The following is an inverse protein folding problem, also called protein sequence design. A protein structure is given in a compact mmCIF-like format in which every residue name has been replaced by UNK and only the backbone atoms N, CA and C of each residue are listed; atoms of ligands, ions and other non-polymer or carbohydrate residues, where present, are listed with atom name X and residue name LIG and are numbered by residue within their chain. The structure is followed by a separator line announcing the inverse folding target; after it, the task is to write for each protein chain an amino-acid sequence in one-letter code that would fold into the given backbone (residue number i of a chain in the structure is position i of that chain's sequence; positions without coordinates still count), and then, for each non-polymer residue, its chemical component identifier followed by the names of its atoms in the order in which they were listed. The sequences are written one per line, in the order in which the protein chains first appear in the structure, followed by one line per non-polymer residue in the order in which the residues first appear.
data_IF_467613481256
#
_entry.id   IF_467613481256
#
_cell.length_a   1.000
_cell.length_b   1.000
_cell.length_c   1.000
_cell.angle_alpha   90.00
_cell.angle_beta   90.00
_cell.angle_gamma   90.00
#
_symmetry.space_group_name_H-M   'P 1'
#
loop_
_entity.id
_entity.type
_entity.pdbx_description
1 polymer ?
#
# COMPACT_ATOMS: atom_id res chain seq x y z
N UNK A 1 0.48 22.05 0.52
CA UNK A 1 1.69 21.36 1.09
C UNK A 1 2.61 20.39 0.03
N UNK A 2 1.35 19.97 -0.92
CA UNK A 2 2.18 18.93 -2.48
C UNK A 2 3.13 19.60 -3.20
N UNK A 3 3.10 20.62 -3.08
CA UNK A 3 3.76 22.11 -4.41
C UNK A 3 5.22 22.04 -3.66
N UNK A 4 5.50 21.84 -2.25
CA UNK A 4 6.75 22.32 -2.10
C UNK A 4 7.62 21.15 -2.15
N UNK A 5 7.32 19.75 -2.00
CA UNK A 5 7.83 18.68 -2.06
C UNK A 5 8.30 18.53 -3.16
N UNK A 6 7.34 18.88 -4.14
CA UNK A 6 7.65 18.72 -6.00
C UNK A 6 8.90 19.44 -6.14
N UNK A 7 8.81 20.80 -5.81
CA UNK A 7 10.04 22.05 -5.83
C UNK A 7 11.11 21.51 -5.13
N UNK A 8 11.20 20.46 -4.42
CA UNK A 8 12.36 20.32 -3.36
C UNK A 8 13.06 18.96 -4.06
N UNK A 9 12.18 17.95 -5.11
CA UNK A 9 12.81 17.41 -5.29
C UNK A 9 12.98 17.45 -7.33
N UNK A 10 12.51 18.38 -7.62
CA UNK A 10 13.55 18.93 -8.84
C UNK A 10 14.98 19.62 -8.94
N UNK A 11 15.02 19.96 -7.46
CA UNK A 11 16.42 20.93 -7.28
C UNK A 11 16.84 19.49 -6.43
N UNK A 12 16.80 18.83 -5.50
CA UNK A 12 17.71 17.60 -5.49
C UNK A 12 18.29 17.07 -6.75
N UNK A 13 17.40 17.10 -7.70
CA UNK A 13 17.97 16.31 -8.94
C UNK A 13 18.41 17.80 -9.39
N UNK A 14 19.36 18.55 -9.00
CA UNK A 14 20.38 19.39 -10.21
C UNK A 14 21.58 19.27 -10.03
N UNK A 15 22.10 18.91 -8.88
CA UNK A 15 23.31 18.56 -8.12
C UNK A 15 24.40 17.98 -9.16
N UNK A 16 23.67 16.85 -8.79
CA UNK A 16 24.19 15.88 -9.70
C UNK A 16 24.32 15.88 -11.26
N UNK A 17 23.16 17.04 -11.67
CA UNK A 17 23.79 17.02 -13.20
C UNK A 17 25.04 17.38 -13.54
N UNK A 18 25.01 18.74 -12.89
CA UNK A 18 26.13 20.03 -12.38
C UNK A 18 27.56 19.46 -12.26
N UNK A 19 27.45 18.28 -11.91
CA UNK A 19 29.07 17.83 -11.97
C UNK A 19 29.72 17.61 -12.83
N UNK A 20 31.15 17.60 -12.82
CA UNK A 20 32.20 18.23 -13.48
C UNK A 20 32.39 17.13 -14.61
N UNK A 21 31.72 17.01 -16.04
CA UNK A 21 31.99 16.10 -16.79
C UNK A 21 33.62 16.18 -17.39
N UNK A 22 34.20 15.38 -17.26
CA UNK A 22 35.77 15.21 -18.23
C UNK A 22 35.65 15.70 -19.92
N UNK A 23 36.42 16.46 -20.01
CA UNK A 23 35.80 17.45 -21.66
C UNK A 23 36.93 16.70 -22.37
N UNK A 24 37.71 15.59 -21.91
CA UNK A 24 38.32 15.34 -23.12
C UNK A 24 38.03 14.44 -23.81
N UNK A 25 37.14 13.51 -24.08
CA UNK A 25 36.58 12.17 -24.83
C UNK A 25 35.06 12.54 -25.45
N UNK A 26 35.18 12.85 -26.59
CA UNK A 26 33.81 12.92 -27.24
C UNK A 26 33.21 11.48 -27.03
N UNK A 27 33.74 10.45 -26.77
CA UNK A 27 33.13 8.49 -26.76
C UNK A 27 32.33 9.18 -25.19
N UNK A 28 33.25 9.79 -24.66
CA UNK A 28 32.22 9.53 -22.61
C UNK A 28 31.47 10.66 -23.35
N UNK A 29 31.78 11.46 -23.38
CA UNK A 29 30.64 12.62 -22.98
C UNK A 29 28.93 12.21 -24.06
N UNK A 30 29.26 11.50 -25.26
CA UNK A 30 28.08 10.70 -25.60
C UNK A 30 27.41 9.62 -25.09
N UNK A 31 28.31 8.65 -24.62
CA UNK A 31 27.81 8.28 -23.60
C UNK A 31 27.27 8.30 -22.22
N UNK A 32 27.96 9.82 -21.76
CA UNK A 32 26.95 10.23 -20.60
C UNK A 32 25.82 10.78 -20.96
N UNK A 33 25.99 11.66 -21.97
CA UNK A 33 24.44 12.01 -22.65
C UNK A 33 23.37 10.88 -23.02
N UNK A 34 23.18 9.61 -23.10
CA UNK A 34 22.83 8.32 -23.20
C UNK A 34 22.23 8.00 -22.07
N UNK A 35 22.84 7.84 -21.41
CA UNK A 35 23.05 7.40 -19.80
C UNK A 35 22.31 8.39 -18.80
N UNK A 36 22.48 9.69 -18.80
CA UNK A 36 21.36 10.64 -18.43
C UNK A 36 19.87 10.45 -18.84
N UNK A 37 20.12 10.72 -20.58
CA UNK A 37 19.14 10.11 -21.08
C UNK A 37 18.07 9.41 -20.55
N UNK A 38 18.38 8.31 -20.00
CA UNK A 38 17.61 7.08 -19.92
C UNK A 38 17.48 7.38 -18.50
N UNK A 39 18.07 7.56 -17.58
CA UNK A 39 18.30 8.28 -16.07
C UNK A 39 16.72 8.91 -16.23
N UNK A 40 16.59 10.19 -16.57
CA UNK A 40 15.67 11.08 -17.42
C UNK A 40 14.57 10.85 -17.69
N UNK A 41 14.50 9.58 -18.24
CA UNK A 41 12.93 8.91 -18.27
C UNK A 41 13.05 7.58 -17.55
N UNK A 42 13.75 7.35 -16.66
CA UNK A 42 13.26 6.52 -15.75
C UNK A 42 12.78 7.24 -14.45
N UNK A 43 13.13 8.69 -14.37
CA UNK A 43 12.78 9.67 -13.26
C UNK A 43 11.24 9.99 -13.49
N UNK A 44 11.12 10.11 -14.79
CA UNK A 44 9.44 10.39 -15.35
C UNK A 44 8.67 9.27 -15.25
N UNK A 45 9.38 8.56 -15.27
CA UNK A 45 7.92 7.27 -14.92
C UNK A 45 7.95 6.83 -13.30
N UNK A 46 8.78 7.71 -12.84
CA UNK A 46 8.58 7.34 -11.39
C UNK A 46 7.78 8.64 -10.45
N UNK A 47 8.06 9.60 -11.26
CA UNK A 47 7.11 11.06 -11.34
C UNK A 47 6.23 11.53 -11.85
N UNK A 48 5.67 11.37 -12.82
CA UNK A 48 4.80 11.34 -13.53
C UNK A 48 3.02 11.13 -12.86
N UNK A 49 1.97 11.74 -13.39
CA UNK A 49 0.72 11.89 -12.56
C UNK A 49 1.43 11.84 -10.95
N UNK A 50 1.17 12.84 -10.45
CA UNK A 50 1.22 12.87 -8.94
C UNK A 50 -0.61 12.94 -8.36
N UNK A 51 -1.36 12.84 -9.59
CA UNK A 51 -2.68 12.97 -8.71
C UNK A 51 -3.56 11.56 -8.09
N UNK A 52 -3.40 11.40 -6.89
CA UNK A 52 -4.04 10.65 -5.88
C UNK A 52 -3.41 9.09 -6.19
N UNK A 53 -3.14 8.79 -4.65
CA UNK A 53 -2.61 7.66 -3.97
C UNK A 53 -2.94 6.26 -5.23
N UNK A 54 -4.36 6.14 -5.58
CA UNK A 54 -5.09 5.27 -5.91
C UNK A 54 -4.45 4.71 -7.23
N UNK A 55 -4.24 5.70 -8.51
CA UNK A 55 -3.61 5.36 -9.57
C UNK A 55 -2.19 5.48 -9.35
N UNK A 56 -1.69 6.25 -8.39
CA UNK A 56 -0.17 5.75 -8.10
C UNK A 56 0.19 4.63 -8.30
N UNK A 57 -0.57 3.85 -7.32
CA UNK A 57 -0.41 2.17 -6.84
C UNK A 57 -0.89 0.97 -8.54
N UNK A 58 -2.01 1.33 -8.74
CA UNK A 58 -2.62 1.16 -10.49
C UNK A 58 -1.60 0.95 -11.34
N UNK A 59 -1.49 2.60 -11.82
CA UNK A 59 0.22 2.84 -12.46
C UNK A 59 1.33 2.00 -12.23
N UNK A 60 2.12 2.00 -11.18
CA UNK A 60 3.19 1.37 -10.29
C UNK A 60 3.04 -0.51 -11.45
N UNK A 61 2.13 -1.19 -11.16
CA UNK A 61 2.23 -2.78 -11.64
C UNK A 61 2.52 -2.46 -13.30
N UNK A 62 1.69 -1.42 -13.76
CA UNK A 62 1.82 -1.48 -15.17
C UNK A 62 3.39 -0.97 -15.87
N UNK A 63 4.11 0.37 -14.93
CA UNK A 63 5.01 0.97 -15.39
C UNK A 63 6.11 0.14 -15.16
N UNK A 64 6.22 -0.57 -13.91
CA UNK A 64 7.05 -1.78 -13.49
C UNK A 64 7.92 -2.03 -14.48
N UNK A 65 7.28 -3.28 -15.25
CA UNK A 65 8.07 -3.47 -17.00
C UNK A 65 8.42 -2.88 -17.55
N UNK A 66 8.40 -1.57 -17.88
CA UNK A 66 9.02 -0.62 -18.75
C UNK A 66 9.78 -0.17 -18.23
N UNK A 67 10.22 0.48 -16.59
CA UNK A 67 10.86 0.73 -15.69
C UNK A 67 12.27 -0.08 -15.48
N UNK A 68 11.97 -1.51 -15.56
CA UNK A 68 12.65 -2.97 -15.26
C UNK A 68 13.83 -2.80 -16.56
N UNK A 69 13.12 -2.61 -17.58
CA UNK A 69 13.53 -2.71 -18.91
C UNK A 69 14.64 -1.60 -19.12
N UNK A 70 14.29 -0.55 -18.66
CA UNK A 70 15.17 0.47 -18.68
C UNK A 70 16.47 1.12 -18.15
N UNK A 71 16.14 0.18 -16.78
CA UNK A 71 16.87 -0.43 -15.67
C UNK A 71 18.22 -1.37 -16.13
N UNK A 72 17.60 -2.16 -16.86
CA UNK A 72 18.59 -4.04 -17.33
C UNK A 72 19.04 -2.76 -18.57
N UNK A 73 18.92 -1.70 -19.46
CA UNK A 73 19.29 -1.15 -20.54
C UNK A 73 20.37 -0.47 -19.91
N UNK A 74 19.83 0.35 -19.01
CA UNK A 74 20.67 1.37 -18.48
C UNK A 74 22.15 0.44 -17.73
N UNK A 75 21.64 -0.50 -16.53
CA UNK A 75 23.40 -1.45 -16.87
C UNK A 75 23.79 -1.95 -17.97
N UNK A 76 23.40 -2.73 -18.53
CA UNK A 76 23.85 -3.37 -20.04
C UNK A 76 24.58 -2.20 -20.22
N UNK A 77 24.71 -0.86 -20.85
CA UNK A 77 25.22 0.48 -21.23
C UNK A 77 26.46 1.11 -19.95
N UNK A 78 26.10 0.38 -18.77
CA UNK A 78 27.37 0.87 -18.02
C UNK A 78 28.77 -0.25 -18.54
N UNK A 79 27.96 -1.56 -18.68
CA UNK A 79 28.56 -2.61 -18.18
C UNK A 79 30.15 -2.70 -19.49
N UNK A 80 28.91 -2.28 -21.00
CA UNK A 80 30.09 -2.18 -21.82
C UNK A 80 30.83 -0.87 -22.11
N UNK A 81 30.29 -0.10 -21.56
CA UNK A 81 31.43 1.27 -20.90
C UNK A 81 32.46 0.98 -20.28
N UNK A 82 32.85 0.17 -19.07
CA UNK A 82 33.57 -0.48 -18.23
C UNK A 82 34.49 -1.45 -18.92
N UNK A 83 33.94 -2.56 -19.42
CA UNK A 83 34.73 -3.71 -20.41
C UNK A 83 35.57 -2.94 -21.30
N UNK A 84 34.97 -1.51 -22.10
CA UNK A 84 35.85 -0.91 -23.02
C UNK A 84 36.73 0.21 -21.78
N UNK A 85 36.57 1.08 -21.26
CA UNK A 85 37.39 1.56 -20.68
C UNK A 85 38.42 0.40 -20.01
N UNK A 86 38.28 -0.63 -19.80
CA UNK A 86 39.59 -1.85 -18.98
C UNK A 86 40.08 -2.19 -19.98
N UNK A 87 39.61 -2.44 -21.55
CA UNK A 87 40.36 -2.46 -22.77
C UNK A 87 41.01 -1.96 -23.01
N UNK A 88 40.77 -0.40 -22.98
CA UNK A 88 41.34 0.77 -23.46
C UNK A 88 42.67 0.27 -22.64
N UNK A 89 42.71 0.71 -21.39
CA UNK A 89 43.59 0.71 -20.55
C UNK A 89 44.65 -0.08 -20.39
N UNK A 90 44.23 -1.65 -20.54
CA UNK A 90 44.47 -2.58 -20.80
C UNK A 90 45.98 -2.50 -22.14
N UNK A 91 45.14 -1.86 -23.23
CA UNK A 91 46.00 -1.76 -24.63
C UNK A 91 46.93 -1.03 -24.27
N UNK A 92 46.80 0.69 -23.62
CA UNK A 92 47.72 1.24 -23.14
C UNK A 92 48.83 0.96 -22.46
N UNK A 93 48.60 -0.07 -21.25
CA UNK A 93 49.60 -0.27 -20.59
C UNK A 93 50.67 -1.28 -21.96
N UNK A 94 49.84 -2.06 -22.47
CA UNK A 94 50.92 -2.93 -23.34
C UNK A 94 51.27 -2.28 -24.69
N UNK A 95 50.36 -1.66 -25.15
CA UNK A 95 51.73 -0.21 -25.94
C UNK A 95 52.74 -0.02 -25.16
N UNK A 96 52.18 0.60 -24.38
CA UNK A 96 53.53 1.62 -23.51
C UNK A 96 54.80 0.66 -22.89
N UNK A 97 54.07 -1.00 -23.04
CA UNK A 97 55.25 -1.61 -23.17
C UNK A 97 56.31 -2.05 -23.97
N UNK A 98 55.61 -2.32 -25.50
CA UNK A 98 56.30 -2.24 -26.74
C UNK A 98 56.64 -1.59 -27.07
N UNK A 99 56.10 -0.29 -26.94
CA UNK A 99 57.30 0.63 -27.07
C UNK A 99 58.44 1.05 -26.16
N UNK A 100 58.74 0.55 -24.94
CA UNK A 100 59.96 0.42 -24.08
C UNK A 100 60.50 -0.74 -24.54
N UNK A 101 60.24 -1.60 -25.23
CA UNK A 101 60.82 -2.85 -25.75
C UNK A 101 61.27 -2.37 -27.32
N UNK A 102 60.43 -1.72 -27.89
CA UNK A 102 61.13 -1.01 -29.50
C UNK A 102 62.06 0.06 -29.51
N UNK A 103 62.02 0.71 -28.62
CA UNK A 103 63.49 1.59 -28.30
C UNK A 103 63.98 1.91 -27.07
N UNK A 104 64.75 0.96 -26.67
CA UNK A 104 65.37 0.91 -25.22
C UNK A 104 66.47 2.07 -25.29
N UNK A 105 66.61 2.91 -25.97
CA UNK A 105 67.52 3.78 -25.43
C UNK A 105 66.37 5.25 -25.66
N UNK A 106 65.50 5.33 -25.17
CA UNK A 106 64.46 6.62 -24.68
C UNK A 106 63.96 6.45 -23.40
N UNK A 107 64.73 7.32 -22.47
CA UNK A 107 64.45 6.99 -20.83
C UNK A 107 63.03 7.62 -20.53
N UNK A 108 62.35 6.38 -19.93
CA UNK A 108 61.14 7.08 -19.68
C UNK A 108 61.47 7.97 -17.94
N UNK A 109 60.56 9.71 -17.95
CA UNK A 109 60.86 9.94 -16.95
C UNK A 109 60.16 9.58 -15.42
N UNK A 110 60.95 9.35 -14.40
CA UNK A 110 60.34 9.43 -13.04
C UNK A 110 60.17 8.17 -12.13
N UNK A 111 60.41 8.95 -10.89
CA UNK A 111 60.31 7.71 -9.37
C UNK A 111 61.11 6.48 -9.42
N UNK A 112 62.33 6.29 -8.74
CA UNK A 112 62.41 6.87 -7.48
C UNK A 112 62.27 5.39 -6.74
N UNK A 113 62.96 4.69 -5.76
CA UNK A 113 64.29 4.60 -5.57
C UNK A 113 64.73 3.28 -4.64
N UNK A 114 65.67 2.63 -5.10
CA UNK A 114 66.86 3.24 -4.78
C UNK A 114 67.84 2.10 -4.73
N UNK A 115 68.86 1.57 -3.80
CA UNK A 115 69.95 0.94 -4.38
C UNK A 115 70.59 -0.20 -2.79
N UNK A 116 71.05 -1.36 -2.82
CA UNK A 116 72.65 -1.61 -3.79
C UNK A 116 73.39 -2.72 -3.53
N UNK A 117 74.01 -2.97 -3.97
CA UNK A 117 75.13 -4.22 -4.77
C UNK A 117 76.32 -4.60 -4.08
N UNK A 118 76.57 -5.54 -3.95
CA UNK A 118 78.15 -6.03 -4.01
C UNK A 118 79.35 -6.02 -3.45
N UNK A 119 80.24 -6.79 -3.55
CA UNK A 119 80.68 -7.79 -2.85
C UNK A 119 82.17 -7.80 -2.51
N UNK A 120 82.89 -9.33 -2.17
CA UNK A 120 84.14 -9.10 -1.69
C UNK A 120 85.25 -8.73 -2.33
N UNK A 121 86.39 -8.36 -1.42
CA UNK A 121 88.23 -8.77 -1.32
C UNK A 121 88.73 -9.91 -2.63
N UNK A 122 90.15 -10.06 -2.57
CA UNK A 122 91.35 -9.35 -1.87
C UNK A 122 92.50 -9.63 -2.43
N UNK A 123 93.49 -8.87 -2.15
CA UNK A 123 94.91 -9.72 -1.76
C UNK A 123 96.34 -8.61 -3.20
N UNK A 124 97.61 -8.87 -2.09
CA UNK A 124 98.93 -8.92 -2.97
C UNK A 124 99.72 -8.81 -1.50
N UNK A 125 100.94 -9.98 -1.62
CA UNK A 125 102.32 -9.94 -0.88
C UNK A 125 103.23 -9.20 -1.25
N UNK A 126 104.39 -8.69 -0.45
CA UNK A 126 105.72 -9.39 -0.64
C UNK A 126 107.07 -9.33 0.44
N UNK A 127 108.19 -9.69 0.68
CA UNK A 127 109.10 -10.24 1.62
C UNK A 127 109.80 -9.14 1.39
N UNK A 128 111.12 -8.94 2.38
CA UNK A 128 112.61 -7.89 2.58
C UNK A 128 113.10 -8.75 3.15
N UNK A 129 114.36 -8.68 2.62
CA UNK A 129 115.50 -10.07 3.58
C UNK A 129 116.39 -8.89 4.13
N UNK A 130 117.77 -9.68 4.71
CA UNK A 130 119.03 -9.75 5.15
C UNK A 130 119.38 -9.12 6.19
N UNK A 131 120.43 -9.96 7.14
CA UNK A 131 121.54 -9.72 7.05
C UNK A 131 122.51 -10.19 7.82
N UNK A 132 124.03 -10.50 7.78
CA UNK A 132 124.56 -11.60 8.37
C UNK A 132 125.24 -10.83 9.70
N UNK A 133 126.53 -11.65 10.61
CA UNK A 133 127.16 -11.22 11.20
C UNK A 133 128.27 -12.36 10.99
N UNK A 134 129.88 -12.09 10.78
CA UNK A 134 130.91 -12.33 11.60
C UNK A 134 132.17 -11.91 10.52
N UNK A 135 132.44 -11.17 12.04
CA UNK A 135 134.15 -11.23 11.68
C UNK A 135 134.99 -10.74 12.77
N UNK A 136 136.32 -11.64 12.85
CA UNK A 136 137.50 -11.47 13.41
C UNK A 136 138.62 -12.96 12.74
N UNK A 137 139.61 -12.94 12.67
CA UNK A 137 140.56 -13.63 11.80
C UNK A 137 142.02 -13.31 12.94
N UNK A 138 142.33 -14.50 13.32
CA UNK A 138 143.50 -14.71 14.14
C UNK A 138 144.69 -14.73 13.16
N UNK A 139 145.98 -15.05 14.08
CA UNK A 139 147.18 -15.20 13.87
C UNK A 139 148.34 -14.37 12.44
N UNK A 140 149.72 -14.84 12.76
CA UNK A 140 150.76 -14.57 13.65
C UNK A 140 152.10 -14.05 13.20
N UNK A 141 152.83 -13.65 13.80
CA UNK A 141 154.14 -13.09 12.79
C UNK A 141 155.31 -14.40 13.38
N UNK A 142 155.89 -14.71 12.49
CA UNK A 142 157.38 -15.02 12.41
C UNK A 142 158.34 -14.33 13.03
N UNK A 143 159.26 -14.97 13.53
CA UNK A 143 160.82 -14.35 14.47
C UNK A 143 161.62 -14.83 13.52
N UNK A 144 162.98 -14.64 14.81
CA UNK A 144 164.60 -15.09 14.48
C UNK A 144 165.09 -14.65 15.90
N UNK A 145 166.17 -15.32 16.08
CA UNK A 145 167.64 -15.09 16.78
C UNK A 145 167.60 -14.17 17.82
N UNK A 146 167.84 -14.00 18.62
CA UNK A 146 169.12 -14.76 18.93
C UNK A 146 169.83 -15.18 20.37
N UNK A 147 170.92 -15.92 21.33
CA UNK A 147 171.17 -17.30 22.38
C UNK A 147 171.23 -16.02 23.05
N UNK A 148 171.35 -17.02 24.20
CA UNK A 148 171.63 -17.04 26.06
C UNK A 148 170.68 -16.31 26.96
N UNK A 149 169.24 -16.58 27.08
CA UNK A 149 168.05 -16.30 28.00
C UNK A 149 167.30 -17.26 28.11
N UNK A 150 167.57 -18.75 27.64
CA UNK A 150 166.46 -19.67 27.88
C UNK A 150 166.32 -20.18 29.78
N UNK A 151 166.98 -19.95 30.02
CA UNK A 151 166.28 -19.96 31.85
C UNK A 151 165.52 -19.20 32.16
N UNK A 152 165.26 -17.86 32.08
CA UNK A 152 164.04 -16.96 32.21
C UNK A 152 163.10 -17.17 31.43
N UNK A 153 163.33 -17.35 30.02
CA UNK A 153 162.30 -17.97 28.88
C UNK A 153 161.60 -19.59 29.56
N UNK A 154 162.78 -20.42 30.03
CA UNK A 154 161.69 -21.45 31.04
C UNK A 154 161.00 -21.25 32.33
N UNK A 155 161.53 -20.54 32.85
CA UNK A 155 160.43 -19.67 34.07
C UNK A 155 159.52 -18.79 33.41
N UNK A 156 159.40 -18.13 32.52
CA UNK A 156 158.52 -17.16 31.62
C UNK A 156 157.49 -18.26 31.37
N UNK A 157 157.91 -19.45 30.16
CA UNK A 157 156.80 -20.65 30.21
C UNK A 157 156.10 -20.91 31.04
N UNK A 158 156.62 -21.53 32.02
CA UNK A 158 155.97 -21.85 33.57
C UNK A 158 155.06 -21.09 33.68
N UNK A 159 155.54 -20.04 33.87
CA UNK A 159 154.33 -18.76 33.99
C UNK A 159 152.93 -19.09 33.41
N UNK A 160 153.31 -18.74 32.18
CA UNK A 160 152.15 -18.45 31.01
C UNK A 160 151.50 -20.22 31.12
N UNK A 161 152.11 -21.36 31.17
CA UNK A 161 151.72 -21.86 31.49
C UNK A 161 150.59 -22.52 32.65
N UNK A 162 150.91 -21.93 33.87
CA UNK A 162 150.00 -21.66 35.24
C UNK A 162 149.25 -20.49 34.91
N UNK A 163 149.09 -19.99 34.59
CA UNK A 163 148.19 -18.97 33.43
C UNK A 163 147.37 -19.49 33.15
N UNK A 164 147.85 -20.10 32.17
CA UNK A 164 146.63 -20.51 30.95
C UNK A 164 145.71 -21.89 31.96
N UNK A 165 146.33 -22.47 32.61
CA UNK A 165 145.99 -23.78 33.79
C UNK A 165 144.63 -23.02 34.15
N UNK A 166 144.93 -21.42 34.88
CA UNK A 166 143.81 -21.35 35.57
C UNK A 166 142.93 -20.57 35.04
N UNK A 167 143.39 -20.16 33.80
CA UNK A 167 142.30 -19.71 32.56
C UNK A 167 141.31 -20.69 32.02
N UNK A 168 141.93 -22.22 31.61
CA UNK A 168 141.22 -23.25 31.74
C UNK A 168 140.28 -23.64 32.86
N UNK A 169 140.54 -23.67 33.99
CA UNK A 169 139.80 -23.82 35.08
C UNK A 169 138.83 -23.25 35.30
N UNK A 170 138.97 -21.68 35.06
CA UNK A 170 138.00 -20.74 35.16
C UNK A 170 136.80 -20.68 33.90
N UNK A 171 137.53 -21.06 32.95
CA UNK A 171 136.66 -21.62 31.71
C UNK A 171 135.72 -22.74 31.76
N UNK A 172 136.27 -23.71 32.73
CA UNK A 172 135.96 -24.59 32.71
C UNK A 172 134.49 -24.31 33.97
N UNK A 173 134.61 -23.70 34.89
CA UNK A 173 133.58 -23.03 35.70
C UNK A 173 132.10 -22.29 35.14
N UNK A 174 133.27 -21.76 34.15
CA UNK A 174 132.21 -20.76 33.26
C UNK A 174 131.27 -21.41 32.55
N UNK A 175 131.98 -22.32 31.43
CA UNK A 175 130.69 -23.27 30.95
C UNK A 175 129.93 -23.93 31.98
N UNK A 176 130.52 -24.90 33.19
CA UNK A 176 128.92 -25.41 33.72
C UNK A 176 128.04 -24.35 34.44
N UNK A 177 128.81 -23.64 34.60
CA UNK A 177 127.90 -21.84 34.83
C UNK A 177 127.14 -21.61 33.85
N UNK A 178 127.03 -21.97 32.69
CA UNK A 178 126.42 -21.36 31.18
C UNK A 178 125.73 -22.60 30.97
N UNK A 179 126.07 -24.14 31.41
CA UNK A 179 125.26 -25.24 31.26
C UNK A 179 124.34 -25.11 32.20
N UNK A 180 124.38 -24.90 33.36
CA UNK A 180 123.47 -24.85 34.68
C UNK A 180 122.26 -23.93 34.02
N UNK A 181 122.45 -22.44 33.77
CA UNK A 181 121.54 -22.48 33.22
C UNK A 181 120.83 -22.16 31.54
N UNK A 182 121.68 -22.62 31.04
CA UNK A 182 120.44 -23.44 29.83
C UNK A 182 119.71 -24.50 30.15
N UNK A 183 120.14 -25.14 31.12
CA UNK A 183 119.06 -26.57 31.68
C UNK A 183 117.72 -25.62 32.42
N UNK A 184 118.24 -24.74 33.23
CA UNK A 184 116.94 -23.88 33.06
C UNK A 184 115.77 -23.20 32.45
N UNK A 185 116.82 -22.26 31.44
CA UNK A 185 115.84 -21.87 30.44
C UNK A 185 115.00 -22.91 29.71
N UNK A 186 115.63 -23.95 29.10
CA UNK A 186 114.77 -25.18 28.84
C UNK A 186 113.93 -26.03 29.34
N UNK A 187 114.36 -26.00 30.86
CA UNK A 187 112.63 -26.46 31.40
C UNK A 187 111.90 -25.19 31.46
N UNK A 188 112.42 -23.90 31.93
CA UNK A 188 110.93 -22.75 31.81
C UNK A 188 110.58 -22.68 30.31
N UNK A 189 111.14 -22.96 29.10
CA UNK A 189 110.97 -22.91 28.01
C UNK A 189 109.85 -24.19 27.44
N UNK A 190 110.31 -25.31 28.56
CA UNK A 190 109.18 -26.59 28.07
C UNK A 190 108.31 -26.14 28.99
N UNK A 191 107.65 -25.50 30.37
CA UNK A 191 106.69 -25.37 30.90
C UNK A 191 105.70 -24.11 30.10
N UNK A 192 106.53 -23.33 29.54
CA UNK A 192 105.99 -22.24 28.99
C UNK A 192 105.27 -23.13 27.83
N UNK A 193 106.11 -23.81 26.87
CA UNK A 193 105.29 -24.37 25.75
C UNK A 193 104.36 -25.55 26.12
N UNK A 194 103.88 -25.86 27.11
CA UNK A 194 102.74 -26.88 27.51
C UNK A 194 101.98 -26.23 28.10
N UNK A 195 102.38 -25.29 28.62
CA UNK A 195 100.94 -23.88 29.16
C UNK A 195 99.94 -23.40 27.88
N UNK A 196 100.86 -22.95 26.74
CA UNK A 196 100.67 -22.41 25.78
C UNK A 196 100.02 -23.58 25.16
N UNK A 197 100.18 -25.28 24.97
CA UNK A 197 99.54 -25.99 24.44
C UNK A 197 97.97 -26.08 25.64
N UNK A 198 98.12 -25.66 26.39
CA UNK A 198 97.14 -26.12 27.15
C UNK A 198 96.16 -24.61 27.27
N UNK A 199 96.50 -23.70 27.04
CA UNK A 199 95.82 -22.61 26.43
C UNK A 199 95.31 -22.77 25.04
N UNK A 200 95.66 -23.03 23.65
CA UNK A 200 95.52 -23.23 22.44
C UNK A 200 94.11 -24.56 22.63
N UNK A 201 94.21 -25.46 23.31
CA UNK A 201 93.72 -26.39 23.60
C UNK A 201 92.04 -26.00 24.15
N UNK A 202 92.07 -24.65 24.96
CA UNK A 202 91.07 -24.42 25.34
C UNK A 202 90.32 -23.00 24.69
N UNK A 203 91.11 -22.85 24.12
CA UNK A 203 90.71 -21.58 23.30
C UNK A 203 90.20 -22.42 21.77
N UNK A 204 90.39 -23.45 21.17
CA UNK A 204 89.85 -24.24 20.42
C UNK A 204 88.30 -24.88 21.21
N UNK A 205 88.21 -25.12 21.92
CA UNK A 205 87.46 -25.84 22.75
C UNK A 205 86.21 -24.32 23.18
N UNK A 206 86.53 -23.59 23.38
CA UNK A 206 85.70 -22.18 23.41
C UNK A 206 85.19 -22.10 22.10
N UNK A 207 86.36 -21.94 20.81
CA UNK A 207 85.22 -21.80 19.79
C UNK A 207 84.62 -22.12 19.37
N UNK A 208 84.54 -23.82 19.11
CA UNK A 208 83.36 -24.81 18.85
C UNK A 208 82.28 -24.66 19.76
N UNK A 209 82.34 -23.84 21.32
CA UNK A 209 81.09 -23.77 21.89
C UNK A 209 80.58 -22.79 21.38
N UNK A 210 81.33 -21.40 21.25
CA UNK A 210 80.58 -20.33 20.52
C UNK A 210 80.44 -20.42 19.06
N UNK A 211 80.47 -21.68 18.66
CA UNK A 211 80.01 -21.13 16.59
C UNK A 211 78.52 -22.48 17.59
N UNK A 212 78.75 -23.60 18.22
CA UNK A 212 77.74 -24.19 18.17
C UNK A 212 76.14 -23.37 19.28
N UNK A 213 76.95 -22.08 20.14
CA UNK A 213 75.83 -20.65 20.79
C UNK A 213 75.22 -19.91 19.67
N UNK A 214 76.29 -20.07 18.51
CA UNK A 214 76.05 -18.89 17.78
C UNK A 214 74.51 -19.98 16.58
N UNK A 215 74.86 -20.90 16.42
CA UNK A 215 73.99 -21.82 15.38
C UNK A 215 72.57 -22.09 16.12
N UNK A 216 72.95 -22.21 17.75
CA UNK A 216 71.74 -22.84 18.46
C UNK A 216 70.87 -21.69 18.25
N UNK A 217 71.51 -19.97 18.91
CA UNK A 217 70.64 -18.55 18.63
C UNK A 217 70.38 -18.46 17.67
N UNK A 218 70.60 -18.62 16.09
CA UNK A 218 70.31 -18.79 15.38
C UNK A 218 68.79 -19.44 14.62
N UNK A 219 69.32 -20.83 14.99
CA UNK A 219 67.85 -21.93 15.35
C UNK A 219 66.67 -21.09 15.88
N UNK A 220 66.72 -20.69 16.98
CA UNK A 220 65.71 -19.77 17.95
C UNK A 220 64.95 -18.59 17.49
N UNK A 221 65.76 -17.99 16.60
CA UNK A 221 65.42 -16.45 16.00
C UNK A 221 64.68 -17.19 15.16
N UNK A 222 64.69 -17.67 14.33
CA UNK A 222 64.11 -18.51 13.17
C UNK A 222 63.40 -19.14 13.38
N UNK A 223 62.81 -20.04 14.67
CA UNK A 223 61.65 -20.25 14.87
C UNK A 223 60.67 -19.36 15.60
N UNK A 224 61.33 -18.33 16.53
CA UNK A 224 60.42 -17.31 16.67
C UNK A 224 59.81 -16.19 16.08
N UNK A 225 60.51 -15.80 14.73
CA UNK A 225 59.86 -15.07 13.70
C UNK A 225 58.99 -15.92 12.82
N UNK A 226 58.98 -17.03 12.70
CA UNK A 226 58.37 -18.29 12.28
C UNK A 226 56.84 -18.31 13.27
N UNK A 227 56.93 -18.19 14.67
CA UNK A 227 55.66 -18.20 15.08
C UNK A 227 55.36 -16.63 15.48
N UNK A 228 56.17 -15.97 15.45
CA UNK A 228 55.56 -14.45 15.18
C UNK A 228 54.36 -14.10 14.06
N UNK A 229 55.12 -14.63 12.60
CA UNK A 229 54.29 -14.73 11.32
C UNK A 229 53.17 -15.34 11.59
N UNK A 230 53.31 -16.63 11.73
CA UNK A 230 52.19 -17.16 12.30
C UNK A 230 50.93 -16.89 13.21
N UNK A 231 51.45 -16.33 14.02
CA UNK A 231 50.36 -15.59 15.42
C UNK A 231 49.78 -14.31 14.44
N UNK A 232 50.77 -13.39 13.57
CA UNK A 232 50.21 -12.61 12.76
C UNK A 232 48.85 -12.80 12.08
N UNK A 233 49.46 -14.20 10.83
CA UNK A 233 48.27 -14.21 10.01
C UNK A 233 46.92 -14.82 10.97
N UNK A 234 47.11 -15.45 12.03
CA UNK A 234 46.30 -16.10 12.86
C UNK A 234 45.58 -14.50 13.29
N UNK A 235 45.81 -13.59 13.82
CA UNK A 235 45.04 -12.46 14.02
C UNK A 235 44.14 -11.70 13.05
N UNK A 236 45.12 -11.19 11.48
CA UNK A 236 44.34 -11.01 10.54
C UNK A 236 43.01 -11.68 10.82
N UNK A 237 43.06 -13.25 10.24
CA UNK A 237 42.26 -14.36 10.13
C UNK A 237 41.16 -14.37 10.82
N UNK A 238 41.28 -13.79 12.23
CA UNK A 238 40.21 -13.53 12.97
C UNK A 238 39.37 -12.06 13.47
N UNK A 239 40.17 -11.01 12.97
CA UNK A 239 39.82 -10.15 12.59
C UNK A 239 38.81 -9.72 11.37
N UNK A 240 38.74 -10.86 10.31
CA UNK A 240 38.37 -10.86 9.02
C UNK A 240 36.81 -11.67 9.45
N UNK A 241 36.85 -12.35 10.38
CA UNK A 241 35.97 -13.22 10.44
C UNK A 241 35.13 -12.66 11.54
N UNK A 242 35.72 -11.80 12.72
CA UNK A 242 34.69 -10.79 13.68
C UNK A 242 34.10 -9.73 12.84
N UNK A 243 34.72 -9.19 11.69
CA UNK A 243 34.31 -7.84 10.65
C UNK A 243 32.52 -8.61 10.14
N UNK A 244 33.34 -9.95 9.32
CA UNK A 244 31.99 -10.76 9.16
C UNK A 244 31.29 -11.46 9.78
N UNK A 245 31.07 -11.85 11.07
CA UNK A 245 30.06 -11.97 12.06
C UNK A 245 28.97 -11.01 12.20
N UNK A 246 29.87 -10.02 12.41
CA UNK A 246 29.09 -8.21 12.96
C UNK A 246 28.53 -8.27 11.62
N UNK A 247 29.16 -8.07 10.24
CA UNK A 247 28.18 -8.08 8.83
C UNK A 247 26.70 -8.56 9.44
N UNK A 248 26.89 -10.39 9.36
CA UNK A 248 25.79 -11.04 9.40
C UNK A 248 24.90 -10.89 10.37
N UNK A 249 25.61 -10.49 11.41
CA UNK A 249 24.84 -10.36 12.92
C UNK A 249 23.82 -8.93 12.50
N UNK A 250 24.09 -7.93 11.93
CA UNK A 250 23.63 -6.76 12.06
C UNK A 250 22.50 -7.38 10.19
N UNK A 251 22.93 -7.99 9.45
CA UNK A 251 21.71 -8.30 8.56
C UNK A 251 21.01 -8.94 9.22
N UNK A 252 21.26 -10.18 9.95
CA UNK A 252 20.32 -10.95 11.09
C UNK A 252 19.38 -9.80 11.64
N UNK A 253 19.67 -9.04 12.32
CA UNK A 253 18.79 -8.23 13.07
C UNK A 253 18.13 -6.74 12.14
N UNK A 254 18.60 -7.04 10.63
CA UNK A 254 17.67 -6.08 9.43
C UNK A 254 16.39 -7.18 9.31
N UNK A 255 16.46 -8.43 9.05
CA UNK A 255 15.63 -9.28 8.66
C UNK A 255 14.64 -9.71 9.75
N UNK A 256 15.13 -9.14 10.83
CA UNK A 256 14.30 -9.50 11.80
C UNK A 256 13.45 -8.60 12.11
N UNK A 257 13.94 -7.26 12.15
CA UNK A 257 12.79 -6.18 11.97
C UNK A 257 12.29 -6.09 11.04
N UNK A 258 12.37 -6.55 10.00
CA UNK A 258 11.38 -6.71 8.73
C UNK A 258 10.58 -7.66 9.05
N UNK A 259 10.46 -8.97 9.23
CA UNK A 259 9.69 -9.47 9.65
C UNK A 259 8.99 -9.17 11.23
N UNK A 260 9.49 -8.69 12.02
CA UNK A 260 8.29 -8.20 12.74
C UNK A 260 7.42 -6.71 12.34
N UNK A 261 8.09 -6.38 11.40
CA UNK A 261 7.34 -5.46 9.92
C UNK A 261 5.76 -5.77 9.79
N UNK A 262 6.47 -6.96 8.88
CA UNK A 262 5.58 -7.50 7.75
C UNK A 262 4.77 -8.28 9.14
N UNK A 263 4.59 -9.07 10.20
CA UNK A 263 3.96 -9.41 10.99
C UNK A 263 2.87 -8.82 11.80
N UNK A 264 3.18 -7.21 12.18
CA UNK A 264 2.23 -6.25 12.46
C UNK A 264 1.22 -5.80 11.41
N UNK A 265 1.88 -5.76 10.34
CA UNK A 265 1.21 -5.34 8.73
C UNK A 265 -0.26 -6.45 8.71
N UNK A 266 0.58 -7.65 9.16
CA UNK A 266 -0.68 -9.05 8.78
C UNK A 266 -1.37 -8.74 9.90
N UNK A 267 -0.74 -8.48 10.89
CA UNK A 267 -2.12 -8.86 12.30
C UNK A 267 -2.84 -7.59 11.46
N UNK A 268 -2.56 -6.20 11.61
CA UNK A 268 -3.42 -5.12 11.40
C UNK A 268 -4.72 -5.45 10.26
N UNK A 269 -4.13 -5.83 8.77
CA UNK A 269 -5.04 -6.47 8.03
C UNK A 269 -5.33 -7.61 8.14
N UNK A 270 -5.43 -8.35 8.73
CA UNK A 270 -6.51 -9.76 9.31
C UNK A 270 -7.60 -8.95 10.19
N UNK A 271 -7.58 -8.04 11.29
CA UNK A 271 -8.39 -7.61 11.84
C UNK A 271 -9.12 -6.50 11.05
N UNK A 272 -9.08 -5.97 10.12
CA UNK A 272 -9.81 -5.55 9.19
C UNK A 272 -10.07 -6.05 8.26
N UNK A 273 -10.68 -7.46 7.74
CA UNK A 273 -11.03 -8.21 7.23
C UNK A 273 -11.63 -8.81 8.16
N UNK A 274 -11.30 -9.12 9.22
CA UNK A 274 -12.37 -9.85 10.19
C UNK A 274 -13.46 -8.15 10.44
N UNK A 275 -13.48 -6.97 10.23
CA UNK A 275 -14.16 -5.98 10.52
C UNK A 275 -14.93 -6.00 8.95
N UNK A 276 -14.74 -5.92 8.42
CA UNK A 276 -15.39 -6.04 6.89
C UNK A 276 -16.17 -7.10 6.78
N UNK A 277 -16.00 -7.93 7.33
CA UNK A 277 -16.30 -9.60 6.97
C UNK A 277 -18.25 -9.15 8.20
N UNK A 278 -17.47 -9.14 9.50
CA UNK A 278 -18.89 -8.52 10.00
C UNK A 278 -19.64 -7.04 9.39
N UNK A 279 -19.32 -6.29 8.91
CA UNK A 279 -19.73 -5.40 8.20
C UNK A 279 -21.10 -5.83 7.19
N UNK A 280 -19.86 -6.24 5.93
CA UNK A 280 -21.22 -7.34 5.47
C UNK A 280 -22.01 -8.16 5.84
N UNK A 281 -21.49 -8.89 6.87
CA UNK A 281 -23.08 -9.79 7.90
C UNK A 281 -24.13 -9.04 8.25
N UNK A 282 -23.50 -7.88 8.85
CA UNK A 282 -24.71 -6.74 8.99
C UNK A 282 -25.55 -6.12 8.01
N UNK A 283 -24.77 -5.70 7.17
CA UNK A 283 -25.56 -5.03 5.70
C UNK A 283 -26.53 -6.51 4.77
N UNK A 284 -25.70 -7.38 5.21
CA UNK A 284 -26.79 -8.48 4.04
C UNK A 284 -28.38 -8.81 5.39
N UNK A 285 -27.65 -8.83 6.70
CA UNK A 285 -29.19 -8.97 7.46
C UNK A 285 -30.18 -7.38 7.56
N UNK A 286 -29.87 -6.53 6.82
CA UNK A 286 -30.49 -5.38 6.86
C UNK A 286 -31.40 -5.33 5.35
N UNK A 287 -30.07 -5.65 4.50
CA UNK A 287 -30.91 -6.10 3.09
C UNK A 287 -31.90 -7.34 3.32
N UNK A 288 -32.11 -8.34 3.66
CA UNK A 288 -33.11 -9.56 4.45
C UNK A 288 -34.24 -8.65 4.71
N UNK A 289 -34.01 -7.73 5.66
CA UNK A 289 -34.82 -7.21 6.75
C UNK A 289 -36.01 -6.34 5.45
N UNK A 290 -35.22 -5.36 4.77
CA UNK A 290 -35.83 -5.04 3.72
C UNK A 290 -36.41 -5.79 2.56
N UNK A 291 -36.04 -6.60 2.24
CA UNK A 291 -36.60 -8.03 1.47
C UNK A 291 -38.20 -8.17 2.48
N UNK A 292 -37.93 -8.84 3.55
CA UNK A 292 -39.25 -8.64 4.48
C UNK A 292 -40.34 -7.58 4.13
N UNK A 293 -40.13 -6.39 4.33
CA UNK A 293 -41.03 -5.43 4.75
C UNK A 293 -41.38 -5.22 3.31
N UNK A 294 -40.42 -5.36 2.03
CA UNK A 294 -41.55 -5.48 0.75
C UNK A 294 -42.01 -6.55 0.27
N UNK A 295 -41.96 -7.74 0.70
CA UNK A 295 -42.62 -8.50 0.55
C UNK A 295 -44.19 -8.34 1.54
N UNK A 296 -44.33 -7.95 2.56
CA UNK A 296 -45.07 -7.57 3.21
C UNK A 296 -46.40 -6.23 2.79
N UNK A 297 -45.55 -5.36 2.67
CA UNK A 297 -46.32 -4.16 1.37
C UNK A 297 -46.80 -4.71 0.53
N UNK A 298 -46.15 -5.17 -0.30
CA UNK A 298 -46.94 -5.88 -1.62
C UNK A 298 -48.02 -7.36 -1.24
N UNK A 299 -47.55 -7.94 -0.28
CA UNK A 299 -49.19 -8.17 0.21
C UNK A 299 -50.13 -7.05 0.62
N UNK A 300 -50.01 -6.29 1.26
CA UNK A 300 -51.26 -4.91 1.72
C UNK A 300 -51.63 -4.62 0.89
N UNK A 301 -51.10 -4.38 -0.66
CA UNK A 301 -51.52 -4.04 -1.63
C UNK A 301 -52.46 -4.59 -2.52
N UNK A 302 -52.21 -5.91 -2.71
CA UNK A 302 -53.16 -6.82 -3.27
C UNK A 302 -54.19 -7.12 -2.80
N UNK A 303 -54.14 -7.07 -0.89
CA UNK A 303 -55.24 -7.39 0.02
C UNK A 303 -56.39 -5.94 -0.02
N UNK A 304 -56.07 -4.56 -0.82
CA UNK A 304 -56.43 -3.60 -1.18
C UNK A 304 -56.98 -3.59 -2.39
N UNK A 305 -56.39 -3.75 -3.07
CA UNK A 305 -56.78 -3.94 -4.75
C UNK A 305 -57.50 -5.03 -4.84
N UNK A 306 -57.92 -5.88 -4.33
CA UNK A 306 -59.04 -7.11 -4.11
C UNK A 306 -60.38 -6.18 -3.18
N UNK A 307 -60.21 -5.61 -2.11
CA UNK A 307 -60.63 -4.73 -1.29
C UNK A 307 -61.37 -3.61 -2.37
N UNK A 308 -61.00 -2.77 -3.14
CA UNK A 308 -60.68 -2.21 -4.22
C UNK A 308 -62.54 -2.54 -5.66
N UNK A 309 -61.60 -3.38 -5.97
CA UNK A 309 -62.69 -4.46 -6.74
C UNK A 309 -63.90 -4.81 -6.74
N UNK A 310 -64.13 -5.42 -5.17
CA UNK A 310 -65.38 -5.98 -4.62
C UNK A 310 -66.04 -4.26 -3.84
N UNK A 311 -65.75 -3.46 -3.77
CA UNK A 311 -66.24 -2.03 -3.15
C UNK A 311 -66.99 -1.57 -4.96
N UNK A 312 -65.95 -1.77 -6.03
CA UNK A 312 -66.79 -1.48 -7.18
C UNK A 312 -68.08 -2.30 -7.83
N UNK A 313 -67.60 -3.49 -7.53
CA UNK A 313 -68.27 -4.76 -8.36
C UNK A 313 -70.20 -4.08 -7.47
N UNK A 314 -69.90 -3.67 -6.05
CA UNK A 314 -70.88 -3.60 -5.15
C UNK A 314 -71.69 -2.13 -6.04
N UNK A 315 -70.51 -1.44 -5.76
CA UNK A 315 -71.32 -0.09 -6.38
C UNK A 315 -72.02 0.16 -8.00
N UNK A 316 -71.48 -0.82 -8.60
CA UNK A 316 -72.17 -0.92 -10.05
C UNK A 316 -73.64 -1.92 -9.70
N UNK A 317 -73.49 -2.79 -8.79
CA UNK A 317 -74.98 -3.51 -8.21
C UNK A 317 -75.67 -2.62 -8.19
N UNK A 318 -75.32 -1.41 -7.20
CA UNK A 318 -76.49 -0.55 -6.70
C UNK A 318 -76.78 0.57 -7.64
N UNK A 319 -75.84 1.09 -8.67
CA UNK A 319 -76.28 1.74 -10.10
C UNK A 319 -76.97 1.23 -10.44
N UNK A 320 -76.96 0.02 -10.80
CA UNK A 320 -77.67 -1.22 -11.85
C UNK A 320 -79.55 -0.95 -11.05
N UNK A 321 -79.52 -0.97 -9.64
CA UNK A 321 -80.55 -1.45 -8.75
C UNK A 321 -81.36 -0.14 -8.83
N UNK A 322 -80.52 0.99 -8.30
CA UNK A 322 -81.28 2.58 -9.08
C UNK A 322 -81.52 3.08 -10.56
N UNK A 323 -80.83 2.73 -11.05
CA UNK A 323 -81.29 2.80 -12.69
C UNK A 323 -82.59 2.16 -12.55
N UNK A 324 -82.43 0.50 -12.10
CA UNK A 324 -84.00 0.27 -12.39
C UNK A 324 -85.30 0.46 -11.80
N UNK A 325 -84.96 1.66 -10.71
CA UNK A 325 -85.80 2.21 -9.44
C UNK A 325 -86.42 3.52 -9.92
N UNK A 326 -85.24 4.44 -11.17
CA UNK A 326 -85.50 5.07 -11.84
C UNK A 326 -86.81 4.71 -12.91
N UNK A 327 -86.73 3.29 -13.73
CA UNK A 327 -87.42 3.03 -14.60
C UNK A 327 -89.05 2.94 -14.34
N UNK A 328 -88.99 2.14 -13.06
CA UNK A 328 -90.20 1.76 -12.12
C UNK A 328 -91.18 3.20 -11.44
N UNK A 329 -90.48 4.06 -11.25
CA UNK A 329 -90.64 5.95 -10.95
C UNK A 329 -91.34 6.01 -12.02
N UNK A 330 -90.61 6.14 -13.30
CA UNK A 330 -91.44 6.74 -14.55
C UNK A 330 -92.47 6.02 -14.83
N UNK A 331 -92.44 4.85 -15.00
CA UNK A 331 -93.58 4.19 -15.47
C UNK A 331 -94.89 4.38 -14.95
N UNK A 332 -94.41 4.90 -13.40
CA UNK A 332 -95.89 5.10 -11.76
C UNK A 332 -96.12 6.37 -12.26
N UNK A 333 -95.06 7.61 -12.65
CA UNK A 333 -95.43 8.69 -12.76
C UNK A 333 -96.04 9.10 -14.12
N UNK A 334 -96.30 8.53 -15.54
CA UNK A 334 -97.21 8.03 -16.62
C UNK A 334 -98.42 7.29 -15.83
N UNK A 335 -98.90 6.64 -15.11
CA UNK A 335 -100.19 5.82 -14.83
C UNK A 335 -100.43 7.03 -13.45
N UNK A 336 -99.41 7.92 -13.60
CA UNK A 336 -100.47 8.47 -12.36
C UNK A 336 -100.36 10.43 -12.88
N UNK A 337 -100.04 10.30 -13.91
CA UNK A 337 -100.74 11.29 -14.98
C UNK A 337 -101.80 11.35 -16.02
N UNK A 338 -102.13 9.77 -15.81
CA UNK A 338 -103.15 9.19 -16.98
C UNK A 338 -104.11 8.98 -15.83
N UNK A 339 -104.26 8.99 -14.23
CA UNK A 339 -104.95 9.00 -13.42
C UNK A 339 -105.13 10.23 -12.82
N UNK A 340 -104.46 11.00 -13.06
CA UNK A 340 -104.68 12.38 -12.83
C UNK A 340 -105.55 13.13 -13.52
N UNK A 341 -105.63 12.63 -15.12
CA UNK A 341 -106.42 13.28 -16.30
C UNK A 341 -107.88 12.66 -16.07
N UNK A 342 -107.94 10.91 -15.62
CA UNK A 342 -109.24 11.13 -15.53
C UNK A 342 -110.16 11.23 -14.10
N UNK A 343 -109.22 11.43 -13.15
CA UNK A 343 -109.77 12.77 -12.20
C UNK A 343 -110.49 13.56 -12.32
N UNK A 344 -109.92 14.57 -13.34
CA UNK A 344 -110.31 15.84 -13.87
C UNK A 344 -111.28 15.65 -14.91
N UNK A 345 -111.22 14.30 -15.54
CA UNK A 345 -112.30 14.14 -16.63
C UNK A 345 -114.06 14.17 -15.41
N UNK A 346 -113.74 13.22 -14.30
CA UNK A 346 -114.83 12.63 -13.32
C UNK A 346 -115.45 13.78 -12.67
N UNK A 347 -114.75 14.69 -12.33
CA UNK A 347 -114.92 16.29 -11.89
C UNK A 347 -115.63 16.96 -13.04
N UNK A 348 -115.05 17.08 -14.26
CA UNK A 348 -115.88 17.88 -15.05
C UNK A 348 -117.06 17.28 -15.38
N UNK A 349 -117.43 15.61 -15.44
CA UNK A 349 -118.79 14.72 -15.90
C UNK A 349 -120.24 15.42 -14.52
N UNK A 350 -118.45 15.55 -12.78
CA UNK A 350 -120.06 15.46 -12.00
C UNK A 350 -120.30 16.85 -12.05
N UNK A 351 -119.52 18.13 -12.42
CA UNK A 351 -119.99 19.26 -12.53
C UNK A 351 -120.75 19.68 -13.15
N UNK A 352 -120.99 18.88 -14.58
CA UNK A 352 -121.83 18.80 -15.70
C UNK A 352 -123.40 18.00 -15.15
N UNK A 353 -123.50 17.09 -14.48
CA UNK A 353 -124.11 16.46 -13.84
C UNK A 353 -124.81 17.04 -13.05
N UNK A 354 -124.38 17.88 -11.65
CA UNK A 354 -124.77 18.77 -10.70
C UNK A 354 -125.51 20.24 -11.66
N UNK A 355 -125.22 19.95 -12.52
CA UNK A 355 -125.61 21.11 -13.75
C UNK A 355 -127.15 20.84 -14.03
N UNK A 356 -127.20 19.28 -14.82
CA UNK A 356 -128.44 19.18 -15.09
C UNK A 356 -129.25 18.77 -13.92
N UNK A 357 -128.95 18.57 -12.98
CA UNK A 357 -129.58 18.17 -12.10
C UNK A 357 -130.58 19.16 -11.25
N UNK A 358 -129.51 19.84 -11.65
CA UNK A 358 -129.75 21.41 -10.79
C UNK A 358 -131.21 22.26 -11.59
N UNK A 359 -130.83 22.24 -13.13
CA UNK A 359 -131.87 22.65 -14.23
C UNK A 359 -133.40 21.74 -14.36
N UNK A 360 -132.84 20.19 -14.05
CA UNK A 360 -133.97 19.38 -14.16
C UNK A 360 -135.13 20.05 -12.86
N UNK A 361 -134.02 19.82 -11.29
CA UNK A 361 -135.18 20.53 -10.21
C UNK A 361 -135.84 21.55 -10.71
N UNK A 362 -135.33 22.79 -11.41
CA UNK A 362 -135.86 23.92 -11.48
C UNK A 362 -137.04 23.92 -12.24
N UNK A 363 -136.81 22.93 -13.62
CA UNK A 363 -137.69 22.32 -14.34
C UNK A 363 -139.02 21.83 -13.45
N UNK A 364 -138.22 21.37 -12.77
CA UNK A 364 -139.97 20.01 -11.82
C UNK A 364 -140.37 21.64 -10.92
N UNK A 365 -139.45 22.38 -9.99
CA UNK A 365 -140.15 23.17 -9.68
C UNK A 365 -141.14 24.03 -10.34
N UNK A 366 -140.71 24.59 -11.29
CA UNK A 366 -141.73 25.10 -12.63
C UNK A 366 -142.99 23.92 -12.77
N UNK A 367 -143.41 22.98 -13.29
CA UNK A 367 -143.93 22.18 -13.29
C UNK A 367 -144.89 22.20 -12.39
N UNK A 368 -144.69 22.01 -11.17
CA UNK A 368 -144.97 21.92 -9.88
C UNK A 368 -145.66 23.14 -9.82
N UNK A 369 -145.60 24.62 -9.89
CA UNK A 369 -146.01 25.33 -9.66
C UNK A 369 -147.16 25.91 -11.03
N UNK A 370 -147.05 25.38 -11.99
CA UNK A 370 -147.51 25.15 -13.19
C UNK A 370 -149.13 24.41 -12.90
N UNK A 371 -149.31 23.22 -12.43
CA UNK A 371 -149.77 21.85 -12.28
C UNK A 371 -150.49 22.87 -10.40
N UNK A 372 -150.04 23.21 -9.67
CA UNK A 372 -150.74 23.90 -8.77
C UNK A 372 -151.55 25.05 -9.07
N UNK A 373 -150.88 26.52 -10.06
CA UNK A 373 -152.04 26.94 -11.05
C UNK A 373 -152.90 26.40 -11.64
N UNK A 374 -152.75 25.23 -12.36
CA UNK A 374 -153.97 24.25 -13.51
C UNK A 374 -154.95 24.07 -12.56
N UNK A 375 -154.53 23.17 -11.09
CA UNK A 375 -155.34 23.05 -10.19
C UNK A 375 -156.23 24.04 -9.72
N UNK A 376 -155.58 24.87 -9.22
CA UNK A 376 -156.35 26.32 -8.65
C UNK A 376 -157.31 26.63 -9.90
N UNK A 377 -157.04 27.14 -10.98
CA UNK A 377 -158.25 27.35 -12.08
C UNK A 377 -159.25 26.45 -12.34
N UNK A 378 -158.82 24.79 -12.34
CA UNK A 378 -159.82 24.13 -12.58
C UNK A 378 -160.96 24.12 -11.42
N UNK A 379 -160.32 23.90 -9.78
CA UNK A 379 -161.02 24.51 -9.04
C UNK A 379 -162.03 25.50 -8.70
N UNK A 380 -161.34 26.88 -9.95
CA UNK A 380 -162.24 28.00 -9.44
C UNK A 380 -163.28 28.10 -10.55
N UNK A 381 -162.69 27.02 -11.99
CA UNK A 381 -163.70 26.75 -13.13
C UNK A 381 -165.03 26.02 -12.14
N UNK A 382 -164.63 24.93 -11.49
CA UNK A 382 -165.74 23.86 -10.76
C UNK A 382 -166.80 24.75 -9.81
N UNK A 383 -166.17 25.57 -8.64
CA UNK A 383 -166.78 26.54 -8.15
C UNK A 383 -167.49 27.24 -8.65
N UNK A 384 -167.77 27.57 -10.23
CA UNK A 384 -168.20 28.76 -10.81
C UNK A 384 -169.14 27.58 -11.42
N UNK A 385 -168.91 27.22 -11.99
CA UNK A 385 -170.48 25.82 -12.22
C UNK A 385 -171.02 25.08 -11.17
N UNK A 386 -170.40 25.14 -10.10
CA UNK A 386 -171.53 24.67 -8.97
C UNK A 386 -171.97 26.00 -8.69
N UNK A 387 -171.54 27.26 -8.24
CA UNK A 387 -172.62 28.58 -7.95
C UNK A 387 -173.34 28.78 -9.24
N UNK A 388 -173.48 28.42 -10.76
CA UNK A 388 -174.27 28.24 -11.88
C UNK A 388 -175.06 27.55 -11.79
N UNK A 389 -174.96 26.10 -11.20
CA UNK A 389 -175.79 24.61 -10.41
C UNK A 389 -176.94 25.63 -9.42
N UNK A 390 -176.35 26.09 -8.19
CA UNK A 390 -176.74 26.85 -7.12
C UNK A 390 -178.05 27.50 -7.50
N UNK A 391 -177.79 28.69 -8.41
CA UNK A 391 -178.28 30.01 -9.05
C UNK A 391 -179.60 28.86 -10.16
N UNK A 392 -179.03 28.29 -10.42
CA UNK A 392 -180.38 27.01 -11.07
C UNK A 392 -181.48 26.48 -10.01
N UNK A 393 -180.76 25.74 -9.22
CA UNK A 393 -181.07 25.18 -8.06
C UNK A 393 -182.67 26.24 -7.28
N UNK A 394 -181.88 27.56 -7.19
CA UNK A 394 -182.54 28.48 -6.71
C UNK A 394 -183.55 29.00 -7.53
N UNK A 395 -183.69 28.87 -8.74
CA UNK A 395 -184.19 29.54 -10.03
C UNK A 395 -185.49 28.04 -9.42
N UNK A 396 -185.18 27.15 -9.71
CA UNK A 396 -186.16 26.30 -10.01
C UNK A 396 -186.96 25.79 -8.81
N UNK A 397 -186.40 26.11 -7.48
CA UNK A 397 -187.10 26.73 -6.12
C UNK A 397 -188.11 27.44 -6.30
N UNK A 398 -187.88 28.84 -6.40
CA UNK A 398 -188.72 30.25 -7.14
C UNK A 398 -190.11 29.74 -7.57
N UNK A 399 -189.69 28.99 -8.90
CA UNK A 399 -190.63 28.66 -9.60
C UNK A 399 -191.51 27.75 -9.33
N UNK A 400 -191.03 26.11 -8.25
CA UNK A 400 -191.60 25.45 -7.69
C UNK A 400 -192.92 25.95 -6.21
N UNK A 401 -192.12 27.40 -5.88
CA UNK A 401 -192.85 28.17 -4.48
C UNK A 401 -194.37 29.20 -5.87
N UNK A 402 -194.05 29.61 -6.91
CA UNK A 402 -194.68 30.29 -7.82
C UNK A 402 -195.85 29.33 -8.00
N UNK A 403 -195.91 27.84 -8.23
CA UNK A 403 -196.46 26.80 -9.00
C UNK A 403 -197.53 26.33 -7.45
N UNK A 404 -197.17 26.32 -6.17
CA UNK A 404 -197.27 25.87 -4.77
C UNK A 404 -198.07 27.16 -4.54
N UNK A 405 -198.04 28.60 -4.82
CA UNK A 405 -198.75 29.93 -4.59
C UNK A 405 -199.78 29.87 -5.89
N UNK A 406 -199.71 29.28 -7.15
CA UNK A 406 -201.38 28.83 -7.55
C UNK A 406 -202.08 27.79 -7.70
N UNK A 407 -200.99 26.60 -7.13
CA UNK A 407 -202.27 25.64 -5.99
C UNK A 407 -202.83 26.24 -5.08
N UNK A 408 -202.71 26.65 -4.48
CA UNK A 408 -203.32 27.85 -3.23
C UNK A 408 -204.34 28.70 -3.62
N UNK A 409 -204.46 29.13 -4.42
CA UNK A 409 -205.46 29.55 -5.15
C UNK A 409 -206.31 29.39 -5.83
N UNK A 410 -205.99 28.04 -6.26
CA UNK A 410 -207.37 27.06 -7.20
C UNK A 410 -207.54 26.40 -5.60
N UNK A 411 -206.87 25.99 -4.38
CA UNK A 411 -207.65 25.35 -3.48
C UNK A 411 -208.54 26.24 -2.63
N UNK A 412 -208.30 27.77 -2.80
CA UNK A 412 -209.28 29.19 -2.57
C UNK A 412 -210.31 29.29 -3.77
N UNK A 413 -210.15 28.82 -5.03
CA UNK A 413 -211.45 28.78 -5.87
C UNK A 413 -212.58 27.94 -5.69
N UNK A 414 -212.57 26.58 -5.17
CA UNK A 414 -213.05 25.42 -4.76
C UNK A 414 -213.78 25.63 -3.80
N UNK A 415 -213.69 26.44 -2.97
CA UNK A 415 -214.59 26.64 -1.70
C UNK A 415 -215.56 27.38 -1.95
N UNK A 416 -215.96 28.37 -2.98
CA UNK A 416 -217.33 28.95 -3.16
C UNK A 416 -218.32 28.52 -3.99
N UNK A 417 -218.18 27.71 -4.81
CA UNK A 417 -219.49 26.92 -5.26
C UNK A 417 -219.73 25.89 -4.81
N UNK A 418 -220.46 25.56 -3.86
CA UNK A 418 -221.50 25.09 -3.03
C UNK A 418 -221.34 25.74 -1.73
N UNK A 419 -222.24 25.83 -0.80
CA UNK A 419 -223.19 26.44 -1.05
C UNK A 419 -224.39 26.05 -1.95
N UNK A 420 -224.52 24.71 -2.12
CA UNK A 420 -224.85 23.79 -1.19
C UNK A 420 -223.79 23.54 -0.42
#
# INVERSE_FOLDING_TARGET
MANTLQSESTRLYSWWWDSHIPKNSKWIQDNLADMDSKVKTMIKLIEADADSFARRAEMYYKKRPELMKLVEELYRAYRALAERYDHTTVQLRHAHKTMVEAFPNQIPFGMVEDSASSSSEPDLQKDGATSKRSSSRLEILYGTSDAHEADTEVEGLKRTLLELQTEKEALDLQYQLTLKKLSIFEKELNDAQEDVRGFDERACKAEIEVKVLKESLAKLENERDTGLLQYSQSMERIADLEASVSHEQDYAKGLSNRASKAEREASSLKQEVSRLQSEKEAGLVRYNKCIELISALEKRIRDAEESVIMFRDRSEQAENEINALKEELLKLNEVNGDLSVRYQQCLELISNLEREVSHAQENAKRLSSEVLVGAAKSLNQNLKVEAENLAHKMSAKDQELVQKQNELEKLQALMQEDTC
#
